data_IF_409933335749
#
_entry.id   IF_409933335749
#
_cell.length_a   1.000
_cell.length_b   1.000
_cell.length_c   1.000
_cell.angle_alpha   90.00
_cell.angle_beta   90.00
_cell.angle_gamma   90.00
#
_symmetry.space_group_name_H-M   'P 1'
#
loop_
_entity.id
_entity.type
_entity.pdbx_description
1 polymer ?
#
# COMPACT_ATOMS: atom_id res chain seq x y z
N UNK A 1 -15.32 2.78 3.64
CA UNK A 1 -14.69 2.42 2.48
C UNK A 1 -15.26 1.04 2.03
N UNK A 2 -15.51 0.97 0.85
CA UNK A 2 -15.46 -0.46 0.69
C UNK A 2 -14.22 -1.19 0.65
N UNK A 3 -14.38 -2.46 0.71
CA UNK A 3 -13.01 -3.21 0.69
C UNK A 3 -13.05 -3.70 -0.41
N UNK A 4 -11.93 -3.43 -0.81
CA UNK A 4 -11.28 -3.78 -2.21
C UNK A 4 -11.20 -5.17 -2.97
N UNK A 5 -12.40 -5.13 -3.94
CA UNK A 5 -12.29 -6.72 -3.93
C UNK A 5 -11.39 -7.22 -5.01
N UNK A 6 -9.86 -6.65 -4.87
CA UNK A 6 -8.74 -6.95 -5.62
C UNK A 6 -7.59 -7.55 -4.83
N UNK A 7 -7.83 -7.24 -3.35
CA UNK A 7 -6.77 -7.85 -2.42
C UNK A 7 -7.96 -7.96 -1.17
N UNK A 8 -7.22 -8.81 -1.44
CA UNK A 8 -7.78 -10.34 -0.20
C UNK A 8 -7.54 -9.95 1.56
N UNK A 9 -8.07 -10.39 2.65
CA UNK A 9 -7.51 -9.47 3.92
C UNK A 9 -6.92 -10.48 4.63
N UNK A 10 -5.90 -9.78 4.67
CA UNK A 10 -4.64 -10.99 5.37
C UNK A 10 -4.39 -11.04 6.95
N UNK A 11 -4.39 -12.70 6.97
CA UNK A 11 -4.59 -12.70 8.55
C UNK A 11 -3.99 -12.66 9.71
N UNK A 12 -2.46 -11.95 9.01
CA UNK A 12 -1.50 -11.33 10.23
C UNK A 12 -1.47 -10.10 10.68
N UNK A 13 -2.43 -9.44 10.28
CA UNK A 13 -2.81 -7.81 10.20
C UNK A 13 -4.15 -7.60 10.48
N UNK A 14 -4.20 -6.33 11.30
CA UNK A 14 -5.63 -6.44 11.95
C UNK A 14 -5.82 -4.72 11.34
N UNK A 15 -7.07 -4.81 10.30
CA UNK A 15 -7.05 -2.84 9.60
C UNK A 15 -7.55 -2.29 10.92
N UNK A 16 -7.43 -2.16 11.50
CA UNK A 16 -8.04 -1.58 12.64
C UNK A 16 -6.68 -0.52 13.22
N UNK A 17 -5.39 -1.42 13.26
CA UNK A 17 -4.30 -0.81 13.52
C UNK A 17 -3.74 0.22 12.60
N UNK A 18 -4.30 -0.09 11.63
CA UNK A 18 -3.34 0.72 10.39
C UNK A 18 -4.31 2.18 10.70
N UNK A 19 -5.35 2.27 10.98
CA UNK A 19 -6.87 3.38 10.93
C UNK A 19 -5.79 4.28 12.41
N UNK A 20 -5.55 3.50 13.43
CA UNK A 20 -5.15 3.86 14.85
C UNK A 20 -4.24 4.78 14.71
N UNK A 21 -2.78 4.11 13.59
CA UNK A 21 -1.33 4.02 13.39
C UNK A 21 -1.55 5.87 12.38
N UNK A 22 -2.04 5.82 11.46
CA UNK A 22 -1.52 7.01 10.57
C UNK A 22 -3.06 7.81 10.26
N UNK A 23 -4.50 7.07 11.12
CA UNK A 23 -5.80 7.97 10.95
C UNK A 23 -6.40 7.60 9.38
N UNK A 24 -7.07 8.78 9.35
CA UNK A 24 -8.18 8.94 7.95
C UNK A 24 -6.95 8.92 6.86
N UNK A 25 -6.49 8.06 6.37
CA UNK A 25 -5.79 8.46 4.98
C UNK A 25 -5.82 7.73 3.56
N UNK A 26 -5.47 7.87 3.02
CA UNK A 26 -5.71 7.07 1.52
C UNK A 26 -4.29 5.96 1.57
N UNK A 27 -4.96 4.42 1.44
CA UNK A 27 -3.98 3.00 1.47
C UNK A 27 -3.83 2.86 0.42
N UNK A 28 -2.91 2.50 -0.46
CA UNK A 28 -2.68 1.52 -1.46
C UNK A 28 -3.03 0.12 -1.47
N UNK A 29 -3.41 -0.27 -0.69
CA UNK A 29 -4.04 -1.92 0.26
C UNK A 29 -4.82 -1.27 1.37
N UNK A 30 -6.23 -0.83 0.56
CA UNK A 30 -7.31 -0.10 1.49
C UNK A 30 -8.04 -1.40 2.31
N UNK A 31 -7.80 -3.27 1.50
CA UNK A 31 -8.54 -3.66 2.33
C UNK A 31 -7.96 -4.21 4.03
N UNK A 32 -6.78 -4.23 3.91
CA UNK A 32 -5.28 -4.14 5.12
C UNK A 32 -5.50 -3.09 5.67
N UNK A 33 -5.43 -2.33 5.10
CA UNK A 33 -4.83 -0.07 5.53
C UNK A 33 -3.38 -0.27 5.76
N UNK A 34 -2.19 -1.18 4.96
CA UNK A 34 -1.25 -1.08 4.49
C UNK A 34 -1.03 0.22 3.58
N UNK A 35 0.53 0.48 3.59
CA UNK A 35 0.88 1.40 2.66
C UNK A 35 -0.02 2.27 2.54
N UNK A 36 0.44 3.12 3.61
CA UNK A 36 -0.49 4.79 3.26
C UNK A 36 0.63 5.92 1.87
N UNK A 37 -0.51 7.02 1.25
CA UNK A 37 -0.31 6.98 0.19
C UNK A 37 -0.53 8.39 -0.19
N UNK A 38 -0.35 9.46 0.70
CA UNK A 38 -1.25 10.31 1.50
C UNK A 38 -0.36 11.36 1.37
N UNK A 39 1.12 11.29 1.57
CA UNK A 39 2.05 12.16 1.56
C UNK A 39 3.62 11.64 1.02
N UNK A 40 4.63 12.34 0.13
CA UNK A 40 5.41 12.22 -0.27
C UNK A 40 6.32 11.08 0.32
N UNK A 41 6.32 11.50 1.46
CA UNK A 41 7.30 10.30 2.59
C UNK A 41 6.70 8.78 2.67
N UNK A 42 5.43 8.79 2.92
CA UNK A 42 4.29 7.53 2.74
C UNK A 42 4.97 6.71 1.65
N UNK A 43 4.46 8.04 0.63
CA UNK A 43 4.80 6.77 -1.08
C UNK A 43 5.91 6.41 -0.80
N UNK A 44 7.27 7.27 -0.35
CA UNK A 44 8.09 6.72 -0.84
C UNK A 44 8.89 4.90 0.33
N UNK A 45 8.04 5.23 1.40
CA UNK A 45 8.47 4.11 2.17
C UNK A 45 7.48 2.74 1.97
N UNK A 46 5.90 3.19 1.12
CA UNK A 46 5.03 1.98 1.10
C UNK A 46 5.94 1.16 -0.63
N UNK A 47 6.73 2.26 -1.37
CA UNK A 47 7.04 1.46 -2.38
C UNK A 47 8.71 0.74 -1.86
N UNK A 48 9.30 1.05 -1.16
CA UNK A 48 10.55 0.44 -0.33
C UNK A 48 9.71 -0.91 0.28
N UNK A 49 8.95 -0.47 0.85
CA UNK A 49 8.11 -1.87 1.60
C UNK A 49 7.57 -2.86 0.72
N UNK A 50 6.50 -2.49 -0.44
CA UNK A 50 6.23 -3.52 -0.96
C UNK A 50 7.15 -3.96 -2.19
N UNK A 51 7.55 -3.52 -2.32
CA UNK A 51 9.31 -4.03 -3.18
C UNK A 51 9.97 -5.22 -2.70
N UNK A 52 10.09 -5.18 -0.59
CA UNK A 52 10.80 -6.47 0.18
C UNK A 52 10.19 -7.46 -0.31
N UNK A 53 10.99 -8.60 -0.71
CA UNK A 53 10.69 -10.05 -0.54
C UNK A 53 9.32 -10.49 0.29
N UNK A 54 9.44 -10.37 1.57
CA UNK A 54 8.95 -10.91 2.57
C UNK A 54 7.45 -10.12 2.87
N UNK A 55 7.45 -8.95 2.61
CA UNK A 55 6.15 -8.06 2.66
C UNK A 55 5.19 -8.35 0.99
N UNK A 56 6.28 -8.17 -0.45
CA UNK A 56 5.50 -9.02 -1.22
C UNK A 56 5.05 -10.42 -1.88
N UNK A 57 5.47 -11.12 -0.64
CA UNK A 57 4.94 -12.90 0.03
C UNK A 57 3.87 -12.71 0.77
N UNK A 58 3.24 -11.78 1.23
CA UNK A 58 2.14 -12.28 1.87
C UNK A 58 0.79 -11.72 1.44
N UNK A 59 1.06 -11.19 -0.29
CA UNK A 59 0.23 -11.16 -0.95
C UNK A 59 0.23 -12.25 -2.39
N UNK A 60 -0.77 -12.49 -3.55
CA UNK A 60 -0.90 -12.95 -4.77
C UNK A 60 -0.01 -11.96 -5.66
N UNK A 61 0.33 -12.02 -6.59
CA UNK A 61 0.91 -11.39 -7.89
C UNK A 61 0.26 -10.60 -8.45
N UNK A 62 -0.96 -10.53 -8.70
CA UNK A 62 -1.76 -9.33 -9.39
C UNK A 62 -2.49 -8.56 -7.89
N UNK A 63 -2.23 -8.77 -6.75
CA UNK A 63 -2.66 -7.96 -5.82
C UNK A 63 -1.22 -7.21 -5.75
N UNK A 64 0.10 -7.80 -5.37
CA UNK A 64 1.40 -6.77 -5.63
C UNK A 64 1.06 -5.66 -6.75
N UNK A 65 0.70 -6.22 -8.16
CA UNK A 65 0.78 -5.78 -8.82
C UNK A 65 -0.06 -4.01 -8.79
N UNK A 66 -1.21 -4.85 -8.10
CA UNK A 66 -2.90 -3.71 -7.87
C UNK A 66 -2.07 -2.45 -6.70
N UNK A 67 -1.44 -3.11 -6.04
CA UNK A 67 -0.59 -2.12 -4.65
C UNK A 67 0.52 -1.35 -5.33
N UNK A 68 1.31 -1.87 -6.60
CA UNK A 68 2.31 -1.25 -6.82
C UNK A 68 1.93 0.01 -7.89
N UNK A 69 1.03 -0.10 -8.50
CA UNK A 69 -0.02 0.27 -9.72
C UNK A 69 -0.67 1.52 -8.46
N UNK A 70 -1.39 1.80 -7.91
CA UNK A 70 -1.63 2.52 -6.73
C UNK A 70 -0.52 3.81 -6.19
N UNK A 71 0.57 2.96 -5.85
CA UNK A 71 1.96 3.83 -5.33
C UNK A 71 1.83 3.87 -6.21
N UNK A 72 2.35 3.70 -7.71
CA UNK A 72 3.16 4.48 -8.67
C UNK A 72 1.83 5.84 -8.84
N UNK A 73 0.48 6.18 -8.95
CA UNK A 73 -0.36 6.95 -9.12
C UNK A 73 0.00 8.09 -8.00
N UNK A 74 -0.02 7.52 -6.66
CA UNK A 74 -0.29 8.54 -5.69
C UNK A 74 1.86 9.39 -5.92
N UNK A 75 2.70 8.74 -6.04
CA UNK A 75 4.11 9.31 -7.06
C UNK A 75 3.97 10.24 -7.93
N UNK A 76 2.87 10.33 -9.12
CA UNK A 76 2.75 10.92 -9.94
C UNK A 76 2.44 12.19 -9.46
N UNK A 77 1.15 12.16 -8.23
CA UNK A 77 0.49 13.13 -7.78
C UNK A 77 1.76 13.74 -6.74
N UNK A 78 2.43 13.37 -6.36
CA UNK A 78 3.05 13.90 -4.88
C UNK A 78 4.99 14.39 -5.62
N UNK A 79 4.47 14.22 -7.17
CA UNK A 79 5.98 14.49 -7.96
C UNK A 79 7.01 13.48 -7.15
N UNK A 80 7.18 12.47 -6.57
CA UNK A 80 7.74 11.77 -5.75
C UNK A 80 8.69 10.77 -7.28
N UNK A 81 10.14 10.57 -7.28
CA UNK A 81 10.92 10.06 -8.04
C UNK A 81 10.82 8.56 -7.23
N UNK A 82 10.26 7.04 -7.82
CA UNK A 82 10.42 6.16 -7.01
C UNK A 82 11.21 5.12 -7.91
N UNK A 83 12.14 4.50 -7.13
CA UNK A 83 13.65 3.57 -8.75
C UNK A 83 12.18 2.05 -9.02
N UNK A 84 12.14 1.91 -10.37
CA UNK A 84 10.93 1.21 -11.34
C UNK A 84 12.18 -0.13 -11.30
N UNK A 85 12.79 -0.66 -9.82
CA UNK A 85 13.98 -2.39 -9.66
C UNK A 85 12.33 -3.39 -9.49
#
# INVERSE_FOLDING_TARGET
MAADSKIDPREDVNPSEGERKYGDVDFADRTNKKYPIDTPEHVRAAWSYINHKDNAAKYEADEVATIKERIRKAAKKFEVTIDES
#
